data_IF_060590133010
#
_entry.id   IF_060590133010
#
_cell.length_a   1.000
_cell.length_b   1.000
_cell.length_c   1.000
_cell.angle_alpha   90.00
_cell.angle_beta   90.00
_cell.angle_gamma   90.00
#
_symmetry.space_group_name_H-M   'P 1'
#
loop_
_entity.id
_entity.type
_entity.pdbx_description
1 polymer ?
#
# COMPACT_ATOMS: atom_id res chain seq x y z
N UNK A 1 -0.61 15.47 -9.97
CA UNK A 1 -2.09 15.21 -9.07
C UNK A 1 -0.82 14.56 -8.12
N UNK A 2 -1.58 15.49 -7.20
CA UNK A 2 -0.98 15.60 -5.51
C UNK A 2 -1.20 14.04 -5.17
N UNK A 3 -0.16 12.93 -4.49
CA UNK A 3 -0.49 11.86 -3.81
C UNK A 3 -1.61 12.40 -2.64
N UNK A 4 -1.94 11.81 -2.17
CA UNK A 4 -3.19 11.70 -0.98
C UNK A 4 -2.15 11.79 0.29
N UNK A 5 -3.05 13.09 0.84
CA UNK A 5 -1.93 13.22 2.26
C UNK A 5 -1.67 12.49 3.57
N UNK A 6 -2.62 11.50 3.09
CA UNK A 6 -2.84 10.19 3.95
C UNK A 6 -1.70 9.23 4.28
N UNK A 7 -1.40 8.75 2.60
CA UNK A 7 -0.36 8.17 2.19
C UNK A 7 0.89 8.55 2.69
N UNK A 8 1.24 9.75 2.83
CA UNK A 8 2.66 10.18 3.42
C UNK A 8 2.98 9.57 4.38
N UNK A 9 2.51 9.47 5.79
CA UNK A 9 2.75 8.62 6.46
C UNK A 9 3.48 7.41 6.33
N UNK A 10 3.33 6.79 5.47
CA UNK A 10 3.72 5.40 4.89
C UNK A 10 4.59 5.68 3.59
N UNK A 11 4.88 6.93 3.01
CA UNK A 11 5.80 7.50 2.28
C UNK A 11 6.69 8.30 2.27
N UNK A 12 7.05 8.99 3.42
CA UNK A 12 8.02 9.18 4.03
C UNK A 12 9.43 8.21 3.95
N UNK A 13 10.22 8.69 2.75
CA UNK A 13 11.19 8.50 2.16
C UNK A 13 12.21 7.93 3.14
N UNK A 14 12.20 6.67 3.97
CA UNK A 14 13.54 6.99 4.48
C UNK A 14 14.90 6.91 4.09
N UNK A 15 16.09 7.77 4.41
CA UNK A 15 17.52 8.00 3.43
C UNK A 15 17.98 6.70 3.34
N UNK A 16 19.00 6.53 2.55
CA UNK A 16 19.32 5.15 2.30
C UNK A 16 20.49 4.95 4.29
N UNK A 17 20.61 6.02 4.78
CA UNK A 17 20.74 5.62 5.98
C UNK A 17 19.78 4.59 7.24
N UNK A 18 18.78 6.03 7.44
CA UNK A 18 17.78 4.86 7.40
C UNK A 18 17.34 3.77 7.25
N UNK A 19 17.08 3.69 6.29
CA UNK A 19 17.11 2.00 5.42
C UNK A 19 18.23 0.90 5.82
N UNK A 20 19.66 1.23 5.94
CA UNK A 20 20.72 0.58 6.97
C UNK A 20 20.30 0.14 8.38
N UNK A 21 20.19 1.44 9.26
CA UNK A 21 19.89 0.86 10.38
C UNK A 21 18.47 0.10 10.65
N UNK A 22 17.74 0.12 10.00
CA UNK A 22 16.52 -1.45 9.83
C UNK A 22 16.34 -2.68 8.78
N UNK A 23 18.07 -2.54 8.61
CA UNK A 23 18.25 -4.06 7.96
C UNK A 23 17.74 -5.36 8.91
N UNK A 24 16.83 -6.10 8.05
CA UNK A 24 16.40 -6.70 8.82
C UNK A 24 17.16 -7.99 9.24
N UNK A 25 17.45 -9.23 9.95
CA UNK A 25 17.70 -10.08 10.57
C UNK A 25 17.27 -11.67 9.82
N UNK A 26 18.54 -11.99 9.60
CA UNK A 26 17.82 -13.50 8.85
C UNK A 26 16.58 -14.24 9.24
N UNK A 27 16.27 -14.45 10.48
CA UNK A 27 15.12 -15.04 11.13
C UNK A 27 14.06 -13.93 10.88
N UNK A 28 13.99 -12.81 10.81
CA UNK A 28 12.82 -12.15 10.29
C UNK A 28 12.55 -11.76 9.38
N UNK A 29 13.60 -12.09 8.16
CA UNK A 29 13.14 -12.23 6.64
C UNK A 29 12.56 -13.64 6.33
N UNK A 30 12.99 -14.55 7.23
CA UNK A 30 12.08 -16.04 7.03
C UNK A 30 10.90 -16.22 7.15
N UNK A 31 10.78 -15.18 8.33
CA UNK A 31 9.02 -15.26 8.85
C UNK A 31 7.84 -14.05 7.58
N UNK A 32 8.64 -13.14 6.57
CA UNK A 32 8.04 -12.58 5.51
C UNK A 32 7.48 -13.81 4.65
N UNK A 33 8.33 -15.12 4.30
CA UNK A 33 8.23 -15.93 3.27
C UNK A 33 6.25 -16.48 4.20
N UNK A 34 6.32 -16.99 5.17
CA UNK A 34 5.42 -17.39 6.40
C UNK A 34 4.00 -16.54 6.13
N UNK A 35 4.10 -15.39 5.75
CA UNK A 35 2.84 -14.35 5.29
C UNK A 35 3.38 -13.24 5.50
N UNK A 36 2.78 -12.72 4.28
CA UNK A 36 2.45 -11.13 3.71
C UNK A 36 2.18 -10.15 4.86
N UNK A 37 1.73 -10.44 6.04
CA UNK A 37 1.48 -9.97 7.18
C UNK A 37 2.52 -9.70 7.99
N UNK A 38 3.71 -10.84 7.94
CA UNK A 38 5.08 -10.81 8.58
C UNK A 38 5.90 -9.98 8.25
N UNK A 39 5.60 -10.11 6.36
CA UNK A 39 6.51 -8.56 5.34
C UNK A 39 5.84 -7.16 5.64
N UNK A 40 4.83 -7.10 5.83
CA UNK A 40 4.52 -6.02 5.62
C UNK A 40 4.39 -4.88 7.21
N UNK A 41 4.38 -5.77 8.41
CA UNK A 41 4.63 -5.50 9.36
C UNK A 41 6.25 -4.82 10.11
N UNK A 42 6.92 -5.28 9.45
CA UNK A 42 8.58 -4.93 9.57
C UNK A 42 8.84 -4.08 8.48
N UNK A 43 8.72 -2.64 8.83
CA UNK A 43 8.98 -0.87 8.09
C UNK A 43 10.21 -1.56 6.78
N UNK A 44 11.21 -2.46 6.62
CA UNK A 44 12.24 -2.59 5.57
C UNK A 44 11.03 -3.49 4.65
N UNK A 45 10.63 -4.21 5.06
CA UNK A 45 9.69 -5.09 4.40
C UNK A 45 9.06 -4.86 3.29
N UNK A 46 8.00 -3.67 4.08
CA UNK A 46 7.08 -2.83 3.39
C UNK A 46 7.97 -1.80 2.60
N UNK A 47 9.20 -1.49 2.77
CA UNK A 47 9.29 -0.37 1.89
C UNK A 47 10.24 -1.39 0.66
N UNK A 48 10.60 -2.64 0.62
CA UNK A 48 11.80 -3.41 0.43
C UNK A 48 9.80 -4.31 -0.87
N UNK A 49 8.67 -4.47 -0.96
CA UNK A 49 7.95 -4.89 -1.25
C UNK A 49 7.22 -4.08 -2.37
N UNK A 50 7.21 -2.41 -1.29
CA UNK A 50 6.52 -1.49 -2.41
C UNK A 50 7.64 -1.21 -4.03
N UNK A 51 8.92 -1.13 -3.30
CA UNK A 51 9.85 -1.45 -4.43
C UNK A 51 9.48 -2.41 -5.60
N UNK A 52 9.38 -3.80 -4.54
CA UNK A 52 9.18 -5.07 -5.87
C UNK A 52 7.88 -4.44 -6.84
N UNK A 53 6.70 -4.37 -6.24
CA UNK A 53 5.51 -3.80 -6.75
C UNK A 53 5.33 -2.54 -8.06
N UNK A 54 6.14 -1.57 -7.67
CA UNK A 54 6.61 -0.62 -8.85
C UNK A 54 7.68 -1.07 -9.53
N UNK A 55 8.02 -2.09 -9.72
CA UNK A 55 8.77 -2.78 -11.04
C UNK A 55 7.67 -3.40 -12.03
N UNK A 56 6.96 -3.98 -11.30
CA UNK A 56 5.88 -4.52 -11.17
C UNK A 56 4.57 -3.94 -11.79
N UNK A 57 5.01 -2.45 -12.00
CA UNK A 57 3.55 -1.37 -12.62
C UNK A 57 2.30 -1.63 -11.53
N UNK A 58 2.71 -2.06 -10.24
CA UNK A 58 1.49 -3.22 -9.49
C UNK A 58 1.27 -2.58 -8.03
N UNK A 59 2.15 -1.36 -7.87
CA UNK A 59 2.17 -0.49 -6.28
C UNK A 59 0.79 -0.24 -6.10
N UNK A 60 -0.45 0.24 -6.98
CA UNK A 60 -1.14 0.38 -6.75
C UNK A 60 -2.15 -0.19 -5.32
N UNK A 61 -1.73 -1.71 -5.43
CA UNK A 61 -2.59 -2.52 -5.09
C UNK A 61 -2.03 -2.45 -3.24
N UNK A 62 -0.59 -2.66 -3.37
CA UNK A 62 -0.48 -2.16 -1.49
C UNK A 62 -1.06 -0.98 -0.74
N UNK A 63 -0.82 0.22 -1.93
CA UNK A 63 -0.89 1.63 -1.19
C UNK A 63 -2.86 2.07 -1.12
N UNK A 64 -3.52 0.75 -2.02
CA UNK A 64 -5.07 0.53 -1.82
C UNK A 64 -5.24 -0.24 -0.35
N UNK A 65 -4.30 -1.20 -0.20
CA UNK A 65 -4.72 -1.93 1.02
C UNK A 65 -4.43 -1.44 2.21
N UNK A 66 -2.76 -0.24 2.30
CA UNK A 66 -2.37 0.72 3.32
C UNK A 66 -4.02 1.41 3.68
N UNK A 67 -4.35 1.79 2.38
CA UNK A 67 -5.27 2.64 2.24
C UNK A 67 -6.43 2.66 3.42
N UNK A 68 -6.76 1.06 3.14
CA UNK A 68 -8.11 0.04 3.54
C UNK A 68 -7.57 0.38 5.22
N UNK A 69 -6.51 -0.57 5.48
CA UNK A 69 -5.60 -0.65 6.76
C UNK A 69 -6.17 0.43 7.28
N UNK A 70 -5.53 1.90 6.97
CA UNK A 70 -6.14 3.02 8.08
C UNK A 70 -7.27 3.43 7.53
N UNK A 71 -8.23 3.22 7.32
CA UNK A 71 -9.27 3.65 6.92
C UNK A 71 -10.49 2.60 7.93
N UNK A 72 -10.12 1.43 8.27
CA UNK A 72 -10.58 0.38 9.37
C UNK A 72 -9.89 0.42 10.57
N UNK A 73 -8.90 1.73 11.01
CA UNK A 73 -8.42 1.98 12.37
C UNK A 73 -8.91 3.27 12.35
N UNK A 74 -9.79 4.01 11.80
CA UNK A 74 -9.72 5.49 11.90
C UNK A 74 -11.12 5.28 12.72
N UNK A 75 -11.48 6.27 13.65
CA UNK A 75 -12.89 5.95 14.82
C UNK A 75 -13.71 7.23 14.77
N UNK A 76 -13.31 8.58 14.07
CA UNK A 76 -13.72 9.50 13.63
C UNK A 76 -14.96 9.26 12.19
N UNK A 77 -16.14 9.54 12.78
CA UNK A 77 -17.39 9.12 11.60
C UNK A 77 -16.58 10.25 10.29
N UNK A 78 -16.35 11.48 11.01
CA UNK A 78 -16.15 12.47 9.87
C UNK A 78 -15.11 12.29 9.04
N UNK A 79 -13.95 11.71 9.56
CA UNK A 79 -12.96 11.21 9.11
C UNK A 79 -13.09 9.78 8.10
N UNK A 80 -13.58 8.88 8.18
CA UNK A 80 -14.73 7.72 7.68
C UNK A 80 -14.56 8.36 6.62
N UNK A 81 -15.93 9.57 6.58
CA UNK A 81 -16.25 9.50 5.38
C UNK A 81 -15.74 10.32 4.27
N UNK A 82 -14.99 11.16 5.43
CA UNK A 82 -13.78 11.52 4.04
C UNK A 82 -13.03 10.69 3.32
N UNK A 83 -12.32 9.86 4.15
CA UNK A 83 -11.38 8.53 3.66
C UNK A 83 -12.31 7.60 2.59
N UNK A 84 -13.24 6.93 2.60
CA UNK A 84 -13.99 6.53 2.01
C UNK A 84 -14.59 7.03 0.35
N UNK A 85 -14.50 8.22 0.47
CA UNK A 85 -14.91 9.20 -0.95
C UNK A 85 -13.07 8.94 -1.84
N UNK A 86 -12.32 9.53 -0.90
CA UNK A 86 -10.64 9.38 -1.31
C UNK A 86 -10.65 8.28 -1.89
N UNK A 87 -10.64 7.07 -0.94
CA UNK A 87 -10.26 5.50 -1.50
C UNK A 87 -11.23 5.31 -2.77
N UNK A 88 -12.18 5.69 -2.38
CA UNK A 88 -13.23 5.37 -4.29
C UNK A 88 -12.53 6.14 -5.37
N UNK A 89 -12.46 7.52 -5.13
CA UNK A 89 -11.98 8.69 -6.34
C UNK A 89 -10.71 7.87 -6.90
N UNK A 90 -9.99 7.44 -5.71
CA UNK A 90 -8.07 7.18 -5.95
C UNK A 90 -8.02 5.59 -6.92
N UNK A 91 -9.04 4.69 -6.05
CA UNK A 91 -8.63 3.25 -6.52
C UNK A 91 -10.04 2.22 -7.22
N UNK A 92 -10.96 2.79 -6.95
CA UNK A 92 -12.60 2.11 -6.91
C UNK A 92 -12.94 2.42 -7.99
N UNK A 93 -13.00 3.99 -8.22
CA UNK A 93 -13.92 4.36 -9.51
C UNK A 93 -13.14 3.87 -10.88
N UNK A 94 -13.92 3.76 -11.56
CA UNK A 94 -13.88 3.02 -12.95
C UNK A 94 -12.78 4.08 -13.88
N UNK A 95 -12.51 5.12 -13.67
CA UNK A 95 -11.77 6.40 -14.11
C UNK A 95 -10.62 6.67 -13.48
N UNK A 96 -10.61 6.39 -12.04
CA UNK A 96 -9.87 6.45 -11.05
C UNK A 96 -8.03 6.13 -11.86
N UNK A 97 -7.36 7.06 -11.12
CA UNK A 97 -6.13 7.19 -11.71
C UNK A 97 -4.86 6.17 -11.26
N UNK A 98 -5.10 5.54 -9.91
CA UNK A 98 -4.79 4.49 -8.97
C UNK A 98 -6.02 3.05 -9.43
N UNK A 99 -6.78 3.15 -10.32
CA UNK A 99 -7.63 1.80 -10.11
C UNK A 99 -7.07 0.48 -9.69
N UNK A 100 -7.05 -0.34 -8.77
CA UNK A 100 -7.07 -1.54 -8.40
C UNK A 100 -7.25 -2.69 -9.84
N UNK A 101 -6.56 -2.64 -10.56
CA UNK A 101 -7.18 -3.77 -12.04
C UNK A 101 -6.79 -5.02 -11.33
N UNK A 102 -8.04 -5.76 -10.37
CA UNK A 102 -8.59 -6.88 -10.17
C UNK A 102 -8.71 -7.87 -11.78
N UNK A 103 -7.60 -7.82 -11.78
CA UNK A 103 -7.73 -8.70 -13.40
C UNK A 103 -8.19 -9.72 -14.04
N UNK A 104 -9.32 -9.67 -13.36
CA UNK A 104 -10.43 -10.57 -13.51
C UNK A 104 -12.15 -10.44 -14.14
N UNK A 105 -12.10 -9.18 -14.29
CA UNK A 105 -13.07 -7.94 -15.13
C UNK A 105 -12.77 -8.15 -16.46
N UNK A 106 -11.55 -7.74 -17.26
CA UNK A 106 -10.93 -7.80 -18.53
C UNK A 106 -11.33 -9.11 -19.17
N UNK A 107 -10.93 -10.04 -18.93
CA UNK A 107 -10.72 -11.68 -19.68
C UNK A 107 -12.57 -12.16 -20.27
N UNK A 108 -13.63 -11.54 -19.77
CA UNK A 108 -14.78 -11.47 -20.40
C UNK A 108 -15.37 -10.31 -21.38
N UNK A 109 -14.69 -9.75 -21.87
CA UNK A 109 -15.70 -8.21 -22.30
C UNK A 109 -14.95 -8.72 -24.01
N UNK A 110 -14.75 -10.25 -24.30
CA UNK A 110 -14.57 -9.53 -25.84
C UNK A 110 -15.69 -11.33 -26.23
#
# INVERSE_FOLDING_TARGET
GSRLGFLRRWNDACTKNDLNSLRPTAEEVVQWGESLGNLLAHRYGLIAFKGFLRTEFSDENIEFWLACEDYRNTKSNSKLTSKAKKIFEEFIDTHAPREVRARWVSAHRD
#
